data_IF_580201468729
#
_entry.id   IF_580201468729
#
_cell.length_a   1.000
_cell.length_b   1.000
_cell.length_c   1.000
_cell.angle_alpha   90.00
_cell.angle_beta   90.00
_cell.angle_gamma   90.00
#
_symmetry.space_group_name_H-M   'P 1'
#
loop_
_entity.id
_entity.type
_entity.pdbx_description
1 polymer ?
#
# COMPACT_ATOMS: atom_id res chain seq x y z
N UNK A 1 1.65 58.52 26.53
CA UNK A 1 0.73 58.91 24.98
C UNK A 1 2.29 58.46 24.39
N UNK A 2 1.91 56.40 24.20
CA UNK A 2 3.55 55.95 23.19
C UNK A 2 2.75 55.24 21.81
N UNK A 3 2.59 55.63 20.98
CA UNK A 3 2.01 54.48 20.20
C UNK A 3 2.97 53.59 19.88
N UNK A 4 2.84 52.44 20.58
CA UNK A 4 3.65 51.29 19.84
C UNK A 4 2.97 51.24 18.56
N UNK A 5 3.61 51.27 17.05
CA UNK A 5 3.43 50.80 16.32
C UNK A 5 3.56 49.86 15.49
N UNK A 6 3.09 48.70 15.70
CA UNK A 6 2.66 47.55 15.47
C UNK A 6 3.41 47.60 14.13
N UNK A 7 4.77 46.99 13.72
CA UNK A 7 5.30 46.72 12.45
C UNK A 7 4.52 45.18 12.12
N UNK A 8 3.66 45.90 11.19
CA UNK A 8 2.99 44.92 10.43
C UNK A 8 4.00 43.81 9.45
N UNK A 9 4.52 42.94 9.66
CA UNK A 9 5.63 41.97 9.34
C UNK A 9 4.67 42.11 8.10
N UNK A 10 5.43 42.25 7.21
CA UNK A 10 4.93 42.24 5.62
C UNK A 10 5.28 40.52 5.45
N UNK A 11 4.23 40.15 4.64
CA UNK A 11 4.99 38.72 4.13
C UNK A 11 6.35 38.36 3.40
N UNK A 12 7.15 38.44 3.94
CA UNK A 12 8.69 38.21 3.07
C UNK A 12 7.60 37.61 1.44
N UNK A 13 7.92 38.31 0.60
CA UNK A 13 8.00 37.28 -0.68
C UNK A 13 8.93 36.24 -0.77
N UNK A 14 8.15 35.11 -0.28
CA UNK A 14 8.95 33.15 -0.08
C UNK A 14 9.88 33.44 -1.11
N UNK A 15 10.72 33.56 -1.13
CA UNK A 15 12.47 33.74 -2.35
C UNK A 15 12.13 32.36 -2.97
N UNK A 16 12.38 32.10 -4.23
CA UNK A 16 11.86 30.82 -4.98
C UNK A 16 12.64 29.50 -4.32
N UNK A 17 13.93 30.15 -3.58
CA UNK A 17 15.18 29.24 -2.58
C UNK A 17 14.48 28.77 -1.19
N UNK A 18 13.54 29.50 -0.74
CA UNK A 18 13.43 28.90 0.83
C UNK A 18 12.06 28.14 -0.06
N UNK A 19 10.97 28.07 -0.80
CA UNK A 19 9.87 27.60 -1.40
C UNK A 19 10.93 25.86 -1.65
N UNK A 20 11.80 25.80 -2.40
CA UNK A 20 12.61 24.58 -3.16
C UNK A 20 13.17 24.33 -1.80
N UNK A 21 13.81 25.35 -0.89
CA UNK A 21 14.72 24.34 0.03
C UNK A 21 13.55 23.79 1.39
N UNK A 22 11.79 24.27 1.29
CA UNK A 22 11.03 23.58 2.51
C UNK A 22 10.58 22.35 1.45
N UNK A 23 9.93 23.23 0.29
CA UNK A 23 9.50 20.93 -0.23
C UNK A 23 10.91 20.24 -0.12
N UNK A 24 12.20 20.74 -0.43
CA UNK A 24 13.34 19.84 -0.40
C UNK A 24 13.40 18.75 0.94
N UNK A 25 12.91 19.63 2.34
CA UNK A 25 13.14 19.01 3.48
C UNK A 25 11.86 18.36 3.87
N UNK A 26 10.83 18.75 3.60
CA UNK A 26 10.05 18.21 3.45
C UNK A 26 9.30 16.54 2.93
N UNK A 27 10.08 16.60 1.29
CA UNK A 27 10.54 15.47 1.00
C UNK A 27 10.85 14.41 1.91
N UNK A 28 12.41 15.07 2.18
CA UNK A 28 13.20 14.55 3.08
C UNK A 28 12.98 13.65 4.15
N UNK A 29 11.98 14.47 5.00
CA UNK A 29 11.58 14.02 6.43
C UNK A 29 10.34 12.51 6.19
N UNK A 30 9.76 12.93 4.92
CA UNK A 30 8.79 12.11 3.99
C UNK A 30 9.76 10.49 3.96
N UNK A 31 10.77 10.39 3.10
CA UNK A 31 11.81 9.58 3.38
C UNK A 31 12.87 8.97 4.50
N UNK A 32 12.79 9.76 5.35
CA UNK A 32 12.88 9.50 6.31
C UNK A 32 11.80 8.61 7.65
N UNK A 33 10.73 9.40 7.65
CA UNK A 33 9.88 8.55 8.36
C UNK A 33 9.47 7.02 7.32
N UNK A 34 9.47 7.17 6.03
CA UNK A 34 8.91 6.06 5.56
C UNK A 34 10.28 5.15 5.71
N UNK A 35 11.67 5.23 5.83
CA UNK A 35 12.67 4.01 5.81
C UNK A 35 12.69 4.01 7.32
N UNK A 36 12.17 4.91 8.34
CA UNK A 36 11.63 4.53 9.65
C UNK A 36 10.41 3.53 10.09
N UNK A 37 9.65 3.35 9.19
CA UNK A 37 8.41 2.94 9.13
C UNK A 37 8.93 1.06 8.72
N UNK A 38 9.51 1.40 7.40
CA UNK A 38 9.86 0.11 6.57
C UNK A 38 11.06 -0.86 7.85
N UNK A 39 11.61 -0.14 8.52
CA UNK A 39 12.86 -0.77 9.66
C UNK A 39 12.08 -1.46 10.69
N UNK A 40 11.01 -0.44 11.38
CA UNK A 40 9.97 -0.90 12.60
C UNK A 40 8.90 -2.34 11.78
N UNK A 41 8.36 -2.19 10.78
CA UNK A 41 7.75 -3.15 10.44
C UNK A 41 8.81 -4.72 9.76
N UNK A 42 9.92 -3.93 9.42
CA UNK A 42 10.89 -5.44 9.68
C UNK A 42 11.20 -6.26 10.68
N UNK A 43 11.53 -5.34 11.96
CA UNK A 43 12.18 -5.61 13.06
C UNK A 43 10.51 -6.60 13.88
N UNK A 44 9.19 -5.90 13.54
CA UNK A 44 7.89 -6.46 14.14
C UNK A 44 7.93 -7.66 13.22
N UNK A 45 8.20 -7.78 11.69
CA UNK A 45 8.30 -9.26 11.36
C UNK A 45 9.23 -10.27 11.87
N UNK A 46 10.92 -9.51 12.08
CA UNK A 46 11.10 -10.61 13.21
C UNK A 46 11.23 -10.84 14.35
N UNK A 47 10.42 -10.05 14.87
CA UNK A 47 10.21 -10.44 16.25
C UNK A 47 8.82 -11.30 16.28
N UNK A 48 7.72 -11.34 15.15
CA UNK A 48 6.47 -12.42 14.80
C UNK A 48 8.01 -14.00 14.77
N UNK A 49 8.59 -14.06 13.83
CA UNK A 49 9.39 -15.02 13.53
C UNK A 49 10.54 -15.74 14.59
N UNK A 50 10.67 -15.03 15.68
CA UNK A 50 11.17 -15.72 16.89
C UNK A 50 9.88 -15.82 17.80
N UNK A 51 8.67 -15.86 17.59
CA UNK A 51 7.44 -16.24 17.90
C UNK A 51 6.94 -14.74 19.56
N UNK A 52 7.76 -13.53 19.57
CA UNK A 52 7.36 -12.59 20.35
C UNK A 52 6.39 -11.75 19.91
N UNK A 53 6.25 -11.72 19.12
CA UNK A 53 4.83 -10.78 18.68
C UNK A 53 3.81 -10.31 19.45
N UNK A 54 3.37 -9.68 19.29
CA UNK A 54 1.92 -9.34 20.56
C UNK A 54 0.68 -8.50 19.79
N UNK A 55 -0.07 -9.68 19.04
CA UNK A 55 -0.69 -9.51 17.90
C UNK A 55 -2.25 -10.38 18.69
N UNK A 56 -3.84 -9.59 17.91
CA UNK A 56 -4.73 -10.21 18.29
C UNK A 56 -5.18 -11.03 16.97
N UNK A 57 -5.53 -12.70 17.05
CA UNK A 57 -5.75 -13.64 16.19
C UNK A 57 -7.16 -12.81 15.39
N UNK A 58 -7.65 -12.27 16.05
CA UNK A 58 -9.21 -11.50 15.75
C UNK A 58 -8.47 -10.57 14.71
N UNK A 59 -7.63 -9.27 14.61
CA UNK A 59 -7.26 -8.68 13.87
C UNK A 59 -6.99 -8.81 12.74
N UNK A 60 -5.61 -10.20 12.65
CA UNK A 60 -5.34 -10.90 11.86
C UNK A 60 -6.74 -11.74 10.55
N UNK A 61 -7.63 -12.29 11.03
CA UNK A 61 -8.97 -12.35 10.73
C UNK A 61 -9.65 -11.41 10.01
N UNK A 62 -9.98 -10.63 10.14
CA UNK A 62 -10.50 -9.31 9.80
C UNK A 62 -9.84 -8.75 8.73
N UNK A 63 -8.44 -8.48 8.82
CA UNK A 63 -7.49 -8.37 7.78
C UNK A 63 -7.44 -9.33 6.57
N UNK A 64 -7.41 -10.73 6.48
CA UNK A 64 -7.78 -12.07 5.78
C UNK A 64 -8.90 -11.44 5.23
N UNK A 65 -9.67 -10.93 5.66
CA UNK A 65 -11.48 -11.03 5.12
C UNK A 65 -11.26 -9.29 4.45
N UNK A 66 -10.79 -8.72 4.83
CA UNK A 66 -10.99 -7.08 4.12
C UNK A 66 -10.10 -7.23 2.50
N UNK A 67 -8.61 -8.13 2.96
CA UNK A 67 -7.87 -8.36 2.28
C UNK A 67 -7.95 -9.42 1.00
N UNK A 68 -8.41 -10.56 1.48
CA UNK A 68 -8.72 -11.55 0.89
C UNK A 68 -10.33 -11.42 -0.13
N UNK A 69 -11.37 -11.98 0.57
CA UNK A 69 -12.60 -11.61 -0.04
C UNK A 69 -13.09 -10.48 -0.38
N UNK A 70 -12.72 -9.45 0.33
CA UNK A 70 -13.11 -7.85 -0.08
C UNK A 70 -12.45 -7.15 -1.75
N UNK A 71 -11.40 -8.02 -1.84
CA UNK A 71 -10.36 -7.59 -2.88
C UNK A 71 -10.41 -8.35 -3.95
N UNK A 72 -10.91 -9.48 -4.02
CA UNK A 72 -10.92 -11.08 -4.77
C UNK A 72 -12.24 -10.31 -5.93
N UNK A 73 -12.79 -9.92 -5.80
CA UNK A 73 -13.94 -9.25 -7.06
C UNK A 73 -13.19 -8.59 -8.01
N UNK A 74 -12.35 -7.11 -7.70
CA UNK A 74 -11.57 -6.56 -8.27
C UNK A 74 -10.63 -6.95 -8.80
N UNK A 75 -9.51 -7.80 -8.32
CA UNK A 75 -8.55 -8.49 -8.51
C UNK A 75 -9.17 -9.15 -9.88
N UNK A 76 -10.14 -10.63 -10.06
CA UNK A 76 -10.73 -11.25 -10.70
C UNK A 76 -10.57 -10.39 -11.99
N UNK A 77 -11.76 -9.28 -11.82
CA UNK A 77 -12.40 -8.42 -12.88
C UNK A 77 -11.20 -7.80 -13.88
N UNK A 78 -9.93 -7.25 -12.86
CA UNK A 78 -8.63 -6.60 -13.95
C UNK A 78 -8.66 -7.43 -14.61
N UNK A 79 -7.80 -8.92 -13.66
CA UNK A 79 -7.28 -9.87 -14.60
C UNK A 79 -7.70 -10.54 -15.54
N UNK A 80 -9.13 -10.63 -15.05
CA UNK A 80 -10.24 -10.97 -16.63
C UNK A 80 -9.67 -10.11 -17.76
N UNK A 81 -10.13 -8.55 -17.80
CA UNK A 81 -10.27 -7.78 -18.36
C UNK A 81 -8.99 -7.80 -19.34
N UNK A 82 -7.87 -7.84 -18.55
CA UNK A 82 -6.41 -7.61 -19.41
C UNK A 82 -6.29 -9.24 -19.80
N UNK A 83 -6.52 -9.77 -19.35
CA UNK A 83 -6.61 -11.56 -20.08
C UNK A 83 -7.72 -11.32 -21.58
N UNK A 84 -8.82 -10.82 -21.42
CA UNK A 84 -9.27 -9.87 -22.77
C UNK A 84 -8.82 -9.40 -23.33
N UNK A 85 -8.02 -8.77 -23.02
CA UNK A 85 -7.21 -7.82 -24.38
C UNK A 85 -6.24 -8.31 -25.04
N UNK A 86 -5.67 -8.54 -24.10
CA UNK A 86 -3.83 -9.44 -24.81
C UNK A 86 -5.02 -10.67 -25.72
N UNK A 87 -5.62 -11.38 -25.02
CA UNK A 87 -6.11 -12.42 -26.01
C UNK A 87 -6.87 -11.87 -27.36
N UNK A 88 -7.24 -10.46 -27.32
CA UNK A 88 -7.87 -9.70 -29.00
C UNK A 88 -6.46 -9.62 -29.49
N UNK A 89 -6.01 -8.77 -28.84
CA UNK A 89 -4.14 -8.21 -29.55
C UNK A 89 -3.59 -9.57 -29.91
N UNK A 90 -3.38 -10.03 -29.29
CA UNK A 90 -3.16 -11.39 -29.69
C UNK A 90 -3.19 -12.44 -30.85
N UNK A 91 -4.62 -12.12 -30.68
CA UNK A 91 -5.50 -13.23 -32.02
C UNK A 91 -5.44 -11.96 -33.35
N UNK A 92 -5.15 -10.91 -33.29
CA UNK A 92 -4.86 -9.84 -34.55
C UNK A 92 -3.62 -10.24 -35.00
N UNK A 93 -2.86 -10.37 -34.20
CA UNK A 93 -1.27 -10.51 -34.72
C UNK A 93 -0.78 -11.72 -35.12
N UNK A 94 -1.33 -12.93 -34.32
CA UNK A 94 -0.90 -14.04 -34.93
C UNK A 94 -1.60 -14.79 -35.52
N UNK A 95 -3.09 -14.57 -36.06
CA UNK A 95 -3.62 -14.26 -37.56
C UNK A 95 -2.94 -14.26 -38.49
N UNK A 96 -2.04 -12.83 -38.43
CA UNK A 96 -1.72 -12.97 -40.17
C UNK A 96 0.01 -13.61 -40.15
N UNK A 97 0.01 -14.91 -39.13
CA UNK A 97 1.56 -15.68 -38.97
C UNK A 97 0.52 -16.80 -39.31
N UNK A 98 -0.48 -17.18 -39.20
CA UNK A 98 -1.54 -18.39 -39.65
C UNK A 98 -1.33 -19.01 -38.03
N UNK A 99 -0.84 -18.80 -37.09
CA UNK A 99 -0.47 -19.30 -35.54
C UNK A 99 -1.53 -18.57 -34.31
N UNK A 100 -2.97 -18.34 -34.87
CA UNK A 100 -4.06 -18.69 -34.15
C UNK A 100 -4.10 -19.50 -32.56
N UNK A 101 -3.74 -20.62 -33.34
CA UNK A 101 -4.12 -21.88 -32.24
C UNK A 101 -2.92 -21.47 -31.02
N UNK A 102 -2.07 -21.09 -31.02
CA UNK A 102 -1.26 -20.64 -30.11
C UNK A 102 -1.77 -18.91 -29.25
N UNK A 103 -2.88 -18.37 -29.02
CA UNK A 103 -2.99 -17.37 -28.38
C UNK A 103 -3.51 -18.04 -26.81
N UNK A 104 -4.47 -18.86 -26.95
CA UNK A 104 -4.57 -18.82 -25.72
C UNK A 104 -3.46 -19.56 -24.61
N UNK A 105 -2.67 -20.30 -24.82
CA UNK A 105 -0.92 -20.13 -24.30
C UNK A 105 -0.82 -19.59 -24.39
N UNK A 106 -0.42 -18.41 -24.52
CA UNK A 106 0.79 -17.82 -24.50
C UNK A 106 0.01 -16.70 -23.98
N UNK A 107 -1.31 -16.14 -24.00
CA UNK A 107 -1.79 -15.19 -22.99
C UNK A 107 -1.94 -16.04 -21.82
N UNK A 108 -2.37 -17.14 -21.66
CA UNK A 108 -2.42 -18.01 -20.37
C UNK A 108 -0.73 -17.91 -19.47
N UNK A 109 0.15 -18.32 -20.14
CA UNK A 109 1.20 -17.93 -19.62
C UNK A 109 1.51 -16.35 -19.31
N UNK A 110 1.25 -16.09 -20.18
CA UNK A 110 1.68 -14.53 -19.91
C UNK A 110 0.73 -13.51 -19.00
N UNK A 111 0.02 -14.09 -18.43
CA UNK A 111 -0.54 -13.37 -17.78
C UNK A 111 -1.16 -14.23 -15.93
N UNK A 112 -0.67 -15.55 -16.13
CA UNK A 112 -0.53 -16.21 -15.10
C UNK A 112 1.14 -16.00 -14.51
N UNK A 113 1.99 -15.81 -15.49
CA UNK A 113 3.54 -15.79 -14.73
C UNK A 113 4.10 -14.23 -14.33
N UNK A 114 3.17 -13.16 -15.12
CA UNK A 114 3.77 -11.75 -15.60
C UNK A 114 2.58 -11.23 -14.68
N UNK A 115 1.35 -11.01 -15.60
CA UNK A 115 0.89 -9.77 -15.71
C UNK A 115 -0.24 -9.74 -14.65
N UNK A 116 -0.64 -10.92 -14.19
CA UNK A 116 -1.02 -11.42 -12.58
C UNK A 116 -1.27 -10.48 -11.62
N UNK A 117 0.15 -11.54 -11.24
CA UNK A 117 1.35 -10.76 -9.86
C UNK A 117 1.43 -9.26 -10.28
N UNK A 118 1.62 -8.86 -11.10
CA UNK A 118 1.96 -7.46 -11.17
C UNK A 118 0.63 -6.72 -10.49
N UNK A 119 -0.26 -7.37 -11.49
CA UNK A 119 -1.63 -6.19 -11.48
C UNK A 119 -2.47 -6.63 -10.25
N UNK A 120 -2.16 -7.94 -9.86
CA UNK A 120 -2.62 -7.93 -8.44
C UNK A 120 -1.50 -7.05 -7.68
N UNK A 121 -0.72 -6.98 -7.26
CA UNK A 121 0.28 -6.33 -6.12
C UNK A 121 -0.26 -4.50 -6.54
N UNK A 122 -0.53 -4.19 -7.82
CA UNK A 122 -0.80 -2.78 -7.47
C UNK A 122 -2.06 -2.48 -7.45
N UNK A 123 -3.20 -3.07 -7.76
CA UNK A 123 -4.50 -3.20 -6.71
C UNK A 123 -4.50 -3.51 -5.69
N UNK A 124 -3.58 -4.48 -4.70
CA UNK A 124 -3.69 -4.10 -3.50
C UNK A 124 -2.85 -3.35 -2.58
N UNK A 125 -1.19 -2.94 -3.55
CA UNK A 125 -1.31 -1.31 -2.88
C UNK A 125 -1.96 -0.11 -2.69
N UNK A 126 -2.61 -0.39 -4.18
CA UNK A 126 -3.40 0.99 -4.34
C UNK A 126 -5.01 1.25 -3.34
N UNK A 127 -5.74 -0.04 -3.51
CA UNK A 127 -6.98 -0.60 -2.55
C UNK A 127 -6.89 -0.81 -1.15
N UNK A 128 -6.04 -1.98 -1.15
CA UNK A 128 -6.02 -2.19 -0.20
C UNK A 128 -4.96 -1.60 1.40
N UNK A 129 -4.01 -0.98 0.43
CA UNK A 129 -3.27 -0.24 0.99
C UNK A 129 -3.69 1.59 1.66
N UNK A 130 -4.22 1.70 0.75
CA UNK A 130 -4.97 3.04 1.05
C UNK A 130 -6.02 2.69 2.35
N UNK A 131 -6.81 1.61 2.00
CA UNK A 131 -7.97 1.64 3.11
C UNK A 131 -7.34 1.07 3.86
N UNK A 132 -6.38 0.94 4.39
CA UNK A 132 -5.47 0.65 6.16
C UNK A 132 -4.56 1.74 6.31
N UNK A 133 -4.48 2.86 5.41
CA UNK A 133 -3.68 4.24 5.64
C UNK A 133 -5.12 4.81 6.39
N UNK A 134 -6.23 4.44 5.45
CA UNK A 134 -7.50 5.53 6.20
C UNK A 134 -7.51 5.21 7.62
N UNK A 135 -8.26 3.51 7.69
CA UNK A 135 -8.52 3.46 9.14
C UNK A 135 -7.42 3.29 10.44
N UNK A 136 -5.76 3.48 9.64
CA UNK A 136 -4.88 4.18 10.91
C UNK A 136 -4.62 5.46 11.01
N UNK A 137 -4.93 6.55 10.15
CA UNK A 137 -5.65 7.90 9.86
C UNK A 137 -6.78 7.97 10.83
N UNK A 138 -7.45 7.45 10.77
CA UNK A 138 -8.82 7.79 11.73
C UNK A 138 -8.30 7.29 13.04
N UNK A 139 -7.89 6.39 13.59
CA UNK A 139 -7.57 6.13 14.99
C UNK A 139 -6.48 7.09 15.11
N UNK A 140 -5.68 7.81 14.54
CA UNK A 140 -4.72 8.57 15.03
C UNK A 140 -5.01 9.64 15.12
N UNK A 141 -6.11 9.86 14.50
CA UNK A 141 -7.18 11.27 14.73
C UNK A 141 -7.87 11.15 16.28
N UNK A 142 -8.42 9.92 16.68
CA UNK A 142 -9.00 9.43 18.13
C UNK A 142 -8.28 9.06 19.02
N UNK A 143 -6.90 9.49 18.87
CA UNK A 143 -5.81 9.24 19.94
C UNK A 143 -5.89 7.35 20.38
N UNK A 144 -6.15 6.52 19.83
CA UNK A 144 -6.30 5.39 19.87
C UNK A 144 -5.02 4.73 19.97
N UNK A 145 -4.29 5.59 18.64
CA UNK A 145 -2.67 4.98 18.78
C UNK A 145 -2.05 5.63 19.97
N UNK A 146 -2.31 6.27 20.64
CA UNK A 146 -1.42 7.00 21.41
C UNK A 146 -1.91 6.35 23.00
N UNK A 147 -3.19 6.06 22.78
CA UNK A 147 -3.53 5.10 24.01
C UNK A 147 -2.53 3.37 23.89
N UNK A 148 -2.43 3.42 22.70
CA UNK A 148 -1.72 1.64 22.72
C UNK A 148 -0.44 2.11 23.61
N UNK A 149 0.73 3.32 23.05
CA UNK A 149 1.80 3.94 23.15
C UNK A 149 1.61 4.01 24.66
N UNK A 150 0.50 4.65 25.78
CA UNK A 150 0.80 4.88 27.55
C UNK A 150 0.22 3.30 27.44
N UNK A 151 -0.28 2.84 27.22
CA UNK A 151 -0.49 0.70 27.56
C UNK A 151 1.11 0.24 27.42
N UNK A 152 1.88 0.78 26.97
CA UNK A 152 3.46 0.53 26.49
C UNK A 152 3.06 -1.09 25.49
N UNK A 153 2.20 -0.62 24.49
CA UNK A 153 2.28 -1.53 22.83
C UNK A 153 2.62 -0.46 21.52
N UNK A 154 3.64 -1.31 21.38
CA UNK A 154 4.13 -0.93 20.06
C UNK A 154 2.92 -0.85 18.77
N UNK A 155 2.91 0.63 18.31
CA UNK A 155 1.70 0.56 17.23
C UNK A 155 1.70 -0.07 15.99
N UNK A 156 3.10 -0.11 15.79
CA UNK A 156 3.21 -0.98 14.32
C UNK A 156 3.18 -2.32 14.49
N UNK A 157 3.81 -3.43 15.79
CA UNK A 157 3.67 -4.68 16.01
C UNK A 157 1.92 -5.02 16.33
N UNK A 158 1.20 -4.05 16.85
CA UNK A 158 -0.36 -4.57 17.22
C UNK A 158 -1.08 -4.13 15.30
N UNK A 159 -0.90 -2.95 15.41
CA UNK A 159 -1.94 -2.13 14.55
C UNK A 159 -1.24 -3.02 12.58
N UNK A 160 -0.20 -2.96 12.58
CA UNK A 160 0.27 -3.05 11.06
C UNK A 160 0.41 -4.42 10.44
N UNK A 161 1.57 -5.12 11.69
CA UNK A 161 1.91 -6.19 11.71
C UNK A 161 0.59 -7.60 10.76
N UNK A 162 -0.35 -7.49 11.88
CA UNK A 162 -1.53 -8.25 11.15
C UNK A 162 -1.62 -7.99 10.02
N UNK A 163 -2.03 -6.94 9.42
CA UNK A 163 -2.59 -6.41 7.79
C UNK A 163 -1.59 -6.82 7.11
N UNK A 164 -0.14 -6.65 7.28
CA UNK A 164 1.20 -6.90 6.25
C UNK A 164 1.12 -8.22 6.13
N UNK A 165 1.15 -9.58 7.28
CA UNK A 165 1.00 -10.81 7.16
C UNK A 165 -0.53 -10.95 6.01
N UNK A 166 -1.21 -10.72 6.79
CA UNK A 166 -2.94 -10.86 5.51
C UNK A 166 -2.64 -10.87 4.52
N UNK A 167 -2.07 -9.64 4.12
CA UNK A 167 -1.43 -9.11 2.90
C UNK A 167 -0.59 -10.40 2.03
N UNK A 168 0.42 -10.53 2.74
CA UNK A 168 1.44 -11.20 2.17
C UNK A 168 1.67 -12.84 2.12
N UNK A 169 -0.06 -13.31 2.80
CA UNK A 169 -0.47 -14.44 3.04
C UNK A 169 -1.84 -14.72 1.65
N UNK A 170 -2.46 -13.78 1.74
CA UNK A 170 -3.79 -13.28 0.58
C UNK A 170 -2.65 -13.24 -1.07
N UNK A 171 -2.03 -12.45 -1.00
CA UNK A 171 -1.57 -12.25 -2.81
C UNK A 171 -1.00 -13.30 -3.37
N UNK A 172 -0.12 -14.60 -2.93
CA UNK A 172 -0.66 -15.82 -3.76
C UNK A 172 -1.91 -16.44 -3.97
N UNK A 173 -3.16 -16.42 -3.31
CA UNK A 173 -3.97 -16.74 -3.58
C UNK A 173 -4.56 -15.91 -4.66
N UNK A 174 -4.45 -14.18 -4.60
CA UNK A 174 -5.62 -13.74 -5.17
C UNK A 174 -4.64 -13.66 -6.86
N UNK A 175 -3.10 -13.93 -7.04
CA UNK A 175 -2.93 -14.42 -8.36
C UNK A 175 -3.01 -15.60 -8.79
N UNK A 176 -3.48 -16.92 -7.91
CA UNK A 176 -3.58 -18.22 -8.46
C UNK A 176 -4.67 -17.93 -9.58
#
# INVERSE_FOLDING_TARGET
>A
FAFATSASARPEDDALTARVGRVALHAWSTVEDAVSFVGEASLAFLALARGKARFRRVDLMHAFEATGVGALGIVALINFLIGAVLAFVGAVQLQQFGAAIYVANLVAIGVARELGALMTGIVMAGRTGASFAAVLGTMRVNEEVDALETMGLRPVEFLVLPRILATALMMPALVA
#
